data_IF_832845302076
#
_entry.id   IF_832845302076
#
_cell.length_a   1.000
_cell.length_b   1.000
_cell.length_c   1.000
_cell.angle_alpha   90.00
_cell.angle_beta   90.00
_cell.angle_gamma   90.00
#
_symmetry.space_group_name_H-M   'P 1'
#
loop_
_entity.id
_entity.type
_entity.pdbx_description
1 polymer ?
#
# COMPACT_ATOMS: atom_id res chain seq x y z
N UNK A 1 -44.51 -2.44 12.26
CA UNK A 1 -42.81 -2.84 12.08
C UNK A 1 -41.96 -1.52 11.56
N UNK A 2 -41.22 -0.45 12.57
CA UNK A 2 -40.40 0.30 12.72
C UNK A 2 -39.22 0.34 11.39
N UNK A 3 -38.94 1.00 10.82
CA UNK A 3 -37.85 0.62 9.57
C UNK A 3 -36.50 1.45 10.24
N UNK A 4 -35.56 -0.06 10.66
CA UNK A 4 -34.34 1.02 11.10
C UNK A 4 -33.46 1.53 10.49
N UNK A 5 -34.03 2.86 10.64
CA UNK A 5 -33.17 4.06 9.91
C UNK A 5 -31.67 4.06 10.43
N UNK A 6 -31.24 3.07 10.92
CA UNK A 6 -29.57 3.16 11.54
C UNK A 6 -28.37 2.31 11.03
N UNK A 7 -28.85 2.54 9.88
CA UNK A 7 -27.54 2.36 8.17
C UNK A 7 -26.74 3.74 8.42
N UNK A 8 -25.39 3.16 9.33
CA UNK A 8 -24.97 4.43 9.73
C UNK A 8 -23.90 4.85 8.55
N UNK A 9 -24.82 5.54 7.92
CA UNK A 9 -23.51 5.79 6.23
C UNK A 9 -22.05 5.99 7.15
N UNK A 10 -21.28 5.10 6.52
CA UNK A 10 -19.90 5.05 6.85
C UNK A 10 -19.02 6.24 5.90
N UNK A 11 -19.56 7.81 6.41
CA UNK A 11 -18.88 8.45 6.10
C UNK A 11 -17.37 8.44 6.09
N UNK A 12 -16.74 7.82 4.57
CA UNK A 12 -15.46 7.33 4.11
C UNK A 12 -14.44 8.46 4.41
N UNK A 13 -13.68 8.24 5.40
CA UNK A 13 -12.95 9.04 5.99
C UNK A 13 -11.63 9.55 5.07
N UNK A 14 -11.39 10.65 4.83
CA UNK A 14 -10.17 10.96 3.71
C UNK A 14 -9.57 12.07 5.01
N UNK A 15 -8.44 11.45 4.55
CA UNK A 15 -7.07 12.13 5.54
C UNK A 15 -6.45 13.14 4.87
N UNK A 16 -6.76 14.52 5.94
CA UNK A 16 -6.16 15.63 5.54
C UNK A 16 -4.87 15.91 5.63
N UNK A 17 -4.14 16.99 4.56
CA UNK A 17 -2.81 16.65 4.02
C UNK A 17 -1.93 16.58 5.38
N UNK A 18 -2.47 17.49 6.24
CA UNK A 18 -1.65 17.62 7.46
C UNK A 18 -1.57 16.96 8.72
N UNK A 19 -2.50 15.69 8.51
CA UNK A 19 -2.90 15.03 9.25
C UNK A 19 -1.91 13.92 9.23
N UNK A 20 -1.56 13.55 8.17
CA UNK A 20 -0.79 12.65 6.86
C UNK A 20 0.44 13.21 7.24
N UNK A 21 0.84 14.36 7.36
CA UNK A 21 2.17 14.86 7.22
C UNK A 21 2.48 14.20 8.90
N UNK A 22 1.50 14.03 10.11
CA UNK A 22 1.69 13.87 11.14
C UNK A 22 1.83 12.34 11.39
N UNK A 23 1.06 11.91 10.91
CA UNK A 23 1.41 10.10 10.53
C UNK A 23 2.89 9.75 9.95
N UNK A 24 3.77 10.93 9.02
CA UNK A 24 4.58 10.44 8.42
C UNK A 24 5.87 10.86 9.73
N UNK A 25 5.68 12.36 10.28
CA UNK A 25 6.37 12.45 10.96
C UNK A 25 6.40 11.68 12.18
N UNK A 26 5.33 10.31 12.70
CA UNK A 26 5.59 9.30 13.35
C UNK A 26 6.33 7.97 12.49
N UNK A 27 6.11 8.08 11.56
CA UNK A 27 6.58 6.71 10.47
C UNK A 27 7.09 7.36 9.40
N UNK A 28 8.97 7.92 9.89
CA UNK A 28 9.60 8.30 8.93
C UNK A 28 10.02 7.42 7.81
N UNK A 29 11.13 7.65 7.42
CA UNK A 29 11.49 7.52 6.02
C UNK A 29 12.19 5.48 6.20
N UNK A 30 12.91 5.55 7.89
CA UNK A 30 13.58 4.75 8.68
C UNK A 30 12.67 3.82 8.95
N UNK A 31 11.26 4.27 9.52
CA UNK A 31 10.40 3.15 10.08
C UNK A 31 9.97 2.21 8.61
N UNK A 32 9.80 0.85 8.66
CA UNK A 32 9.47 -0.26 8.14
C UNK A 32 7.93 -0.11 7.46
N UNK A 33 7.29 0.56 8.50
CA UNK A 33 5.83 0.86 7.85
C UNK A 33 5.79 2.27 7.17
N UNK A 34 6.48 2.96 6.73
CA UNK A 34 6.50 4.40 5.92
C UNK A 34 5.80 3.86 4.67
N UNK A 35 6.67 3.07 3.80
CA UNK A 35 6.06 2.66 2.21
C UNK A 35 4.74 2.24 2.56
N UNK A 36 3.92 1.66 3.61
CA UNK A 36 3.13 1.38 3.48
C UNK A 36 1.98 2.37 3.78
N UNK A 37 2.35 3.42 4.18
CA UNK A 37 1.54 4.60 3.74
C UNK A 37 1.75 5.19 3.04
N UNK A 38 2.64 5.78 2.44
CA UNK A 38 3.29 6.65 1.43
C UNK A 38 2.26 5.63 0.40
N UNK A 39 2.76 4.56 -0.26
CA UNK A 39 2.50 3.99 -1.40
C UNK A 39 0.74 3.94 -1.82
N UNK A 40 0.26 3.84 -0.96
CA UNK A 40 -1.42 3.82 -1.00
C UNK A 40 -1.50 5.36 -1.09
N UNK A 41 -1.57 6.10 -0.22
CA UNK A 41 -1.92 7.52 -0.37
C UNK A 41 -1.21 7.95 -1.77
N UNK A 42 -0.19 8.47 -2.37
CA UNK A 42 0.18 8.31 -4.05
C UNK A 42 -0.47 7.66 -4.76
N UNK A 43 -0.57 6.90 -4.42
CA UNK A 43 -0.82 5.59 -5.94
C UNK A 43 -2.37 5.32 -5.83
N UNK A 44 -2.93 4.68 -4.24
CA UNK A 44 -4.35 4.27 -4.34
C UNK A 44 -4.49 2.75 -4.12
N UNK A 45 -3.20 2.16 -3.89
CA UNK A 45 -3.44 0.95 -4.11
C UNK A 45 -4.44 0.44 -2.58
N UNK A 46 -4.99 -0.76 -2.55
CA UNK A 46 -5.32 -1.55 -1.26
C UNK A 46 -4.09 -2.03 -0.69
N UNK A 47 -4.30 -2.34 0.46
CA UNK A 47 -3.35 -2.57 1.20
C UNK A 47 -2.72 -3.73 1.00
N UNK A 48 -3.62 -4.85 0.58
CA UNK A 48 -2.70 -6.07 0.16
C UNK A 48 -2.20 -6.27 -1.13
N UNK A 49 -2.73 -5.42 -1.95
CA UNK A 49 -1.83 -5.10 -2.87
C UNK A 49 -0.02 -4.40 -3.03
N UNK A 50 -0.47 -3.19 -1.75
CA UNK A 50 0.58 -2.62 -1.29
C UNK A 50 1.93 -3.59 -1.00
N UNK A 51 1.27 -4.44 -0.30
CA UNK A 51 2.30 -5.51 0.27
C UNK A 51 2.88 -6.24 -0.49
N UNK A 52 2.10 -6.83 -1.75
CA UNK A 52 2.47 -7.59 -2.69
C UNK A 52 3.42 -6.79 -4.15
N UNK A 53 3.40 -5.63 -3.76
CA UNK A 53 4.65 -4.57 -4.73
C UNK A 53 6.19 -5.20 -4.41
N UNK A 54 6.68 -5.85 -5.48
CA UNK A 54 8.06 -6.22 -5.46
C UNK A 54 8.67 -4.74 -6.27
N UNK A 55 9.91 -4.49 -5.07
CA UNK A 55 10.56 -3.08 -5.51
C UNK A 55 11.12 -3.02 -7.11
N UNK A 56 11.76 -3.91 -7.71
CA UNK A 56 12.85 -4.49 -8.60
C UNK A 56 12.13 -4.73 -9.89
N UNK A 57 10.80 -5.47 -9.31
CA UNK A 57 10.06 -6.30 -10.98
C UNK A 57 9.22 -4.79 -11.11
N UNK A 58 8.52 -4.18 -10.51
CA UNK A 58 6.95 -4.12 -10.65
C UNK A 58 7.37 -1.94 -10.87
N UNK A 59 8.48 -1.76 -10.16
CA UNK A 59 8.64 0.04 -10.43
C UNK A 59 10.04 0.07 -11.10
N UNK A 60 9.61 0.76 -12.29
CA UNK A 60 10.21 1.25 -13.75
C UNK A 60 10.70 2.70 -13.46
N UNK A 61 11.58 3.05 -13.04
CA UNK A 61 12.14 4.72 -12.58
C UNK A 61 12.11 5.42 -14.46
N UNK A 62 12.48 4.81 -14.94
CA UNK A 62 13.33 5.24 -16.47
C UNK A 62 11.33 5.28 -16.99
N UNK A 63 10.41 5.12 -16.92
CA UNK A 63 8.69 5.11 -17.59
C UNK A 63 8.16 6.22 -16.52
N UNK A 64 9.08 6.21 -15.46
CA UNK A 64 8.05 6.55 -13.68
C UNK A 64 6.80 5.82 -13.51
N UNK A 65 6.79 5.11 -13.63
CA UNK A 65 5.48 4.12 -13.39
C UNK A 65 5.96 2.31 -12.40
N UNK A 66 4.43 2.36 -11.56
CA UNK A 66 4.96 1.17 -10.96
C UNK A 66 3.42 0.54 -11.51
N UNK A 67 3.42 -1.05 -11.38
CA UNK A 67 2.93 -2.17 -11.76
C UNK A 67 2.29 -2.63 -10.92
N UNK A 68 1.36 -2.85 -10.75
CA UNK A 68 -0.08 -3.60 -10.00
C UNK A 68 -0.42 -4.92 -10.21
N UNK A 69 0.09 -6.00 -9.99
CA UNK A 69 -0.07 -7.47 -10.61
C UNK A 69 -0.26 -7.98 -9.88
N UNK A 70 -0.58 -7.58 -7.99
CA UNK A 70 -0.69 -9.03 -7.22
C UNK A 70 -1.18 -8.28 -6.20
N UNK A 71 -1.72 -9.39 -4.65
CA UNK A 71 -2.42 -9.02 -3.56
C UNK A 71 -1.56 -9.99 -2.67
N UNK A 72 -1.03 -9.57 -1.84
CA UNK A 72 -0.81 -10.38 -0.59
C UNK A 72 -2.35 -10.63 0.42
N UNK A 73 -2.29 -11.95 0.88
CA UNK A 73 -3.31 -12.61 1.31
C UNK A 73 -2.67 -14.00 2.15
N UNK A 74 -3.85 -13.78 3.05
CA UNK A 74 -3.10 -15.16 4.12
C UNK A 74 -4.45 -15.75 3.94
N UNK A 75 -3.77 -17.38 4.00
CA UNK A 75 -4.32 -18.69 3.99
C UNK A 75 -3.67 -18.78 5.47
N UNK A 76 -4.63 -19.42 7.05
CA UNK A 76 -4.03 -19.38 7.95
C UNK A 76 -3.01 -19.13 8.46
N UNK A 77 -1.60 -19.40 8.63
CA UNK A 77 -0.59 -19.41 9.06
C UNK A 77 -0.08 -18.17 7.80
N UNK A 78 0.29 -19.10 6.60
CA UNK A 78 1.41 -18.92 5.39
C UNK A 78 0.66 -17.93 4.42
N UNK A 79 1.15 -16.69 4.36
CA UNK A 79 0.94 -15.61 3.34
C UNK A 79 1.16 -15.96 1.79
N UNK A 80 0.66 -15.32 1.06
CA UNK A 80 0.50 -15.71 -0.06
C UNK A 80 -0.17 -14.99 -1.41
N UNK A 81 0.76 -14.70 -2.82
CA UNK A 81 0.41 -13.69 -3.85
C UNK A 81 -0.53 -14.04 -5.29
N UNK A 82 -1.32 -13.21 -4.99
CA UNK A 82 -2.66 -13.92 -6.18
C UNK A 82 -2.92 -12.50 -6.91
N UNK A 83 -3.00 -12.94 -8.14
CA UNK A 83 -3.72 -11.67 -8.74
C UNK A 83 -4.84 -10.59 -8.02
N UNK A 84 -4.90 -9.24 -8.44
CA UNK A 84 -5.53 -8.54 -7.40
C UNK A 84 -7.02 -8.92 -7.78
N UNK A 85 -7.57 -8.34 -6.66
CA UNK A 85 -8.71 -8.29 -6.99
C UNK A 85 -9.71 -7.67 -8.28
N UNK A 86 -10.59 -8.79 -8.61
CA UNK A 86 -11.23 -8.38 -9.86
C UNK A 86 -10.28 -8.81 -10.87
N UNK A 87 -9.37 -8.84 -10.90
CA UNK A 87 -7.93 -9.47 -11.89
C UNK A 87 -7.51 -8.21 -12.74
N UNK A 88 -7.70 -6.89 -11.56
CA UNK A 88 -7.50 -5.56 -12.01
C UNK A 88 -5.53 -4.96 -11.77
N UNK A 89 -5.62 -6.06 -13.16
CA UNK A 89 -3.75 -5.70 -13.12
C UNK A 89 -3.48 -4.28 -14.11
N UNK A 90 -2.90 -3.44 -13.19
CA UNK A 90 -2.75 -2.12 -14.08
C UNK A 90 -1.45 -1.00 -14.04
N UNK A 91 -1.05 -0.48 -14.48
CA UNK A 91 0.14 0.13 -14.41
C UNK A 91 0.14 1.82 -14.09
N UNK A 92 0.50 2.12 -13.31
CA UNK A 92 0.16 3.59 -12.71
C UNK A 92 1.74 4.74 -13.13
N UNK A 93 1.05 6.10 -13.04
CA UNK A 93 1.91 6.90 -12.98
C UNK A 93 2.46 6.97 -11.61
N UNK A 94 4.16 7.27 -11.28
CA UNK A 94 4.54 7.82 -10.48
C UNK A 94 4.84 8.65 -9.87
N UNK A 95 4.71 9.98 -9.07
CA UNK A 95 5.21 11.31 -9.06
C UNK A 95 6.81 11.24 -8.37
N UNK A 96 7.18 12.22 -8.78
CA UNK A 96 8.88 12.43 -8.16
C UNK A 96 9.38 11.95 -6.64
N UNK A 97 7.71 12.35 -6.05
CA UNK A 97 8.05 12.14 -4.35
C UNK A 97 8.23 10.56 -4.12
N UNK A 98 7.51 10.11 -4.75
CA UNK A 98 7.58 8.85 -4.46
C UNK A 98 8.35 8.18 -5.14
N UNK A 99 8.96 8.40 -6.16
CA UNK A 99 10.73 7.86 -6.64
C UNK A 99 11.29 8.23 -5.35
N UNK A 100 11.61 9.38 -5.08
CA UNK A 100 12.69 9.32 -3.74
C UNK A 100 12.29 8.38 -3.16
N UNK A 101 11.72 8.14 -2.52
CA UNK A 101 11.04 7.29 -1.21
C UNK A 101 11.33 6.28 -1.59
N UNK A 102 10.98 5.70 -3.00
CA UNK A 102 11.23 3.85 -3.47
C UNK A 102 12.65 4.06 -3.59
N UNK A 103 13.39 4.97 -4.16
CA UNK A 103 14.95 5.23 -4.29
C UNK A 103 15.62 4.90 -2.88
N UNK A 104 15.11 5.46 -1.85
CA UNK A 104 15.67 5.84 -0.62
C UNK A 104 15.35 4.24 -0.17
N UNK A 105 14.15 3.88 -0.12
CA UNK A 105 14.45 2.46 0.26
C UNK A 105 15.07 1.21 0.00
N UNK A 106 15.34 1.39 -1.87
CA UNK A 106 15.90 0.07 -2.03
C UNK A 106 17.22 0.26 -1.49
N UNK A 107 17.77 1.66 -1.20
CA UNK A 107 19.45 2.36 -0.96
C UNK A 107 19.65 1.53 0.07
N UNK A 108 18.94 1.54 0.83
CA UNK A 108 18.57 1.32 2.21
C UNK A 108 18.81 -0.51 3.12
N UNK A 109 17.86 -0.96 1.62
CA UNK A 109 18.08 -1.81 2.02
C UNK A 109 19.29 -2.77 1.16
N UNK A 110 20.22 -2.20 0.54
CA UNK A 110 21.35 -2.67 -0.20
C UNK A 110 22.08 -2.32 1.12
N UNK A 111 21.87 -1.38 1.86
CA UNK A 111 23.19 -1.09 3.02
C UNK A 111 22.74 -2.39 4.20
N UNK A 112 21.33 -2.69 4.16
CA UNK A 112 21.35 -3.38 5.55
C UNK A 112 21.61 -4.86 5.42
N UNK A 113 21.76 -5.38 3.93
CA UNK A 113 21.66 -6.64 3.43
C UNK A 113 23.68 -6.66 3.83
N UNK A 114 24.43 -5.84 3.63
CA UNK A 114 25.45 -5.88 3.70
C UNK A 114 25.56 -6.14 5.11
N UNK A 115 24.90 -5.03 6.21
CA UNK A 115 25.42 -4.66 7.34
C UNK A 115 25.03 -6.32 7.96
N UNK A 116 23.68 -6.69 7.65
CA UNK A 116 23.35 -8.10 8.15
C UNK A 116 23.62 -9.56 7.65
N UNK A 117 24.52 -9.70 6.60
CA UNK A 117 25.40 -10.23 5.62
C UNK A 117 24.48 -12.25 5.83
N UNK A 118 24.83 -12.92 6.39
CA UNK A 118 24.39 -13.94 6.23
C UNK A 118 23.32 -14.44 7.13
N UNK A 119 23.24 -13.12 8.17
CA UNK A 119 21.82 -13.17 9.05
C UNK A 119 20.50 -12.14 8.04
N UNK A 120 21.05 -11.63 7.32
CA UNK A 120 19.60 -11.02 6.67
C UNK A 120 18.71 -12.27 6.00
N UNK A 121 17.29 -11.53 5.77
CA UNK A 121 16.08 -12.40 5.38
C UNK A 121 15.98 -12.31 4.23
N UNK A 122 15.82 -13.34 3.19
CA UNK A 122 15.60 -13.16 2.01
C UNK A 122 14.29 -13.48 1.97
N UNK A 123 13.22 -12.86 0.76
CA UNK A 123 11.79 -13.47 0.43
C UNK A 123 11.84 -14.01 -0.73
N UNK A 124 11.61 -15.47 -0.92
CA UNK A 124 11.41 -16.27 -2.11
C UNK A 124 9.63 -16.82 -2.10
N UNK A 125 9.29 -16.01 -3.80
CA UNK A 125 7.58 -16.65 -4.27
C UNK A 125 8.10 -18.67 -4.70
N UNK A 126 7.19 -19.59 -3.79
CA UNK A 126 7.16 -20.89 -4.08
C UNK A 126 6.23 -20.99 -5.29
N UNK A 127 6.61 -22.17 -5.69
CA UNK A 127 5.83 -22.61 -7.39
C UNK A 127 3.85 -22.71 -6.60
N UNK A 128 3.57 -22.64 -5.89
CA UNK A 128 2.29 -22.64 -5.06
C UNK A 128 1.65 -20.90 -4.92
N UNK A 129 2.78 -20.30 -5.66
CA UNK A 129 2.72 -18.48 -4.52
C UNK A 129 2.57 -18.19 -3.24
N UNK A 130 3.00 -19.22 -2.51
CA UNK A 130 3.60 -18.99 -1.14
C UNK A 130 4.71 -18.10 -0.96
N UNK A 131 4.62 -17.77 0.30
CA UNK A 131 5.94 -16.80 0.54
C UNK A 131 6.82 -17.15 1.63
N UNK A 132 8.11 -17.32 1.74
CA UNK A 132 8.98 -18.03 2.22
C UNK A 132 9.86 -17.10 2.76
N UNK A 133 10.60 -17.17 3.98
CA UNK A 133 11.81 -16.24 4.19
C UNK A 133 12.66 -17.20 4.65
N UNK A 134 14.14 -16.91 3.97
CA UNK A 134 15.36 -17.80 4.24
C UNK A 134 16.67 -16.53 4.35
N UNK A 135 17.43 -17.38 5.61
CA UNK A 135 19.37 -16.46 5.45
C UNK A 135 19.37 -16.00 4.16
N UNK A 136 20.37 -15.54 4.41
CA UNK A 136 20.87 -14.87 2.73
C UNK A 136 22.18 -15.66 2.50
N UNK A 137 22.59 -16.85 3.67
CA UNK A 137 23.33 -17.40 3.59
C UNK A 137 23.29 -18.86 2.96
N UNK A 138 21.91 -19.25 2.75
CA UNK A 138 21.23 -20.37 2.20
C UNK A 138 20.63 -19.98 1.25
N UNK A 139 21.08 -21.00 -0.14
CA UNK A 139 20.52 -20.62 -1.01
C UNK A 139 19.17 -21.73 -1.17
N UNK A 140 18.17 -21.10 -1.89
CA UNK A 140 16.94 -22.18 -2.42
C UNK A 140 16.88 -21.89 -4.02
N UNK A 141 16.69 -22.70 -4.55
CA UNK A 141 16.06 -23.29 -6.20
C UNK A 141 14.28 -22.45 -6.67
N UNK A 142 14.24 -21.04 -5.71
CA UNK A 142 13.23 -20.36 -5.75
C UNK A 142 13.49 -18.98 -6.28
N UNK A 143 12.30 -17.85 -6.52
CA UNK A 143 12.71 -16.71 -7.37
C UNK A 143 12.48 -16.12 -6.12
N UNK A 144 13.91 -15.11 -6.08
CA UNK A 144 13.94 -14.09 -4.67
C UNK A 144 12.89 -13.10 -5.42
N UNK A 145 11.66 -12.33 -4.53
CA UNK A 145 11.39 -11.24 -4.35
C UNK A 145 11.77 -9.97 -3.65
N UNK A 146 11.61 -8.90 -4.30
CA UNK A 146 11.70 -7.62 -3.48
C UNK A 146 10.61 -6.79 -2.84
N UNK A 147 9.74 -7.77 -1.53
CA UNK A 147 9.14 -7.23 -0.96
C UNK A 147 8.94 -5.46 -1.01
N UNK A 148 8.08 -4.39 -0.87
CA UNK A 148 7.85 -3.30 -0.51
C UNK A 148 8.11 -2.84 0.30
N UNK A 149 7.65 -3.85 1.52
CA UNK A 149 7.84 -3.15 3.15
C UNK A 149 8.68 -4.46 3.76
N UNK A 150 9.89 -4.29 4.27
CA UNK A 150 10.73 -4.84 5.39
C UNK A 150 11.00 -4.45 6.23
N UNK A 151 11.65 -4.88 7.31
CA UNK A 151 12.54 -4.51 8.22
C UNK A 151 14.06 -4.61 7.77
N UNK A 152 15.01 -4.18 8.69
CA UNK A 152 16.17 -3.79 8.85
C UNK A 152 16.98 -5.61 8.51
N UNK A 153 16.31 -6.05 9.22
CA UNK A 153 17.02 -7.32 8.83
C UNK A 153 16.76 -8.29 7.26
N UNK A 154 15.66 -7.60 6.72
CA UNK A 154 14.92 -8.37 5.75
C UNK A 154 13.28 -9.22 6.18
N UNK A 155 13.53 -8.58 7.64
CA UNK A 155 12.11 -9.88 8.07
C UNK A 155 10.65 -9.05 7.34
N UNK A 156 9.92 -9.70 6.84
CA UNK A 156 8.64 -9.46 6.16
C UNK A 156 7.78 -8.69 6.76
N UNK A 157 7.09 -7.35 6.34
CA UNK A 157 6.09 -6.53 7.02
C UNK A 157 4.62 -7.02 6.06
N UNK A 158 3.85 -7.53 6.88
CA UNK A 158 2.45 -8.04 6.00
C UNK A 158 1.38 -7.32 6.90
N UNK A 159 0.14 -7.11 5.98
CA UNK A 159 -0.99 -6.49 6.03
C UNK A 159 -1.43 -6.89 7.24
N UNK A 160 -1.60 -8.05 8.72
CA UNK A 160 -1.46 -8.15 9.62
C UNK A 160 -0.99 -7.17 10.61
N UNK A 161 0.48 -7.15 10.49
CA UNK A 161 1.78 -5.93 10.62
C UNK A 161 1.33 -4.51 10.56
N UNK A 162 0.00 -3.84 9.66
CA UNK A 162 -0.16 -2.78 9.43
C UNK A 162 -1.33 -2.43 10.70
N UNK A 163 -1.92 -3.50 11.28
CA UNK A 163 -3.17 -3.50 11.93
C UNK A 163 -2.54 -2.89 13.10
N UNK A 164 -1.37 -3.43 13.66
CA UNK A 164 -0.36 -2.27 14.63
C UNK A 164 -0.07 -0.88 14.49
N UNK A 165 0.43 -0.51 12.82
CA UNK A 165 0.99 1.14 12.35
C UNK A 165 -1.02 1.06 12.93
N UNK A 166 -1.80 1.21 12.59
CA UNK A 166 -3.13 1.75 12.29
C UNK A 166 -3.29 1.97 14.11
N UNK A 167 -2.72 1.08 15.11
CA UNK A 167 -3.54 0.90 16.23
C UNK A 167 -2.24 2.22 16.89
N UNK A 168 -0.97 2.36 16.30
CA UNK A 168 -0.89 3.59 16.82
C UNK A 168 -0.80 5.09 16.56
N UNK A 169 -1.44 4.93 15.16
CA UNK A 169 -2.37 6.42 15.02
C UNK A 169 -3.32 6.54 15.84
N UNK A 170 -3.95 5.79 15.87
CA UNK A 170 -5.37 5.95 17.14
C UNK A 170 -5.12 6.31 18.10
N UNK A 171 -3.91 5.58 19.22
CA UNK A 171 -4.07 5.98 20.64
C UNK A 171 -2.88 7.05 20.56
N UNK A 172 -1.50 7.04 19.89
CA UNK A 172 -0.76 8.16 19.97
C UNK A 172 -0.98 9.72 18.53
N UNK A 173 -1.81 9.13 18.12
CA UNK A 173 -1.90 10.48 17.32
C UNK A 173 -3.72 11.11 17.26
N UNK A 174 -4.18 10.08 18.46
CA UNK A 174 -5.72 10.66 18.81
C UNK A 174 -6.47 9.76 17.26
N UNK A 175 -6.25 10.21 16.11
CA UNK A 175 -7.14 9.75 14.93
C UNK A 175 -7.74 8.75 14.83
N UNK A 176 -8.99 8.00 15.57
CA UNK A 176 -9.87 7.04 15.52
C UNK A 176 -10.59 6.45 14.49
N UNK A 177 -10.47 7.75 13.56
CA UNK A 177 -11.06 7.23 11.74
C UNK A 177 -10.03 6.54 11.01
N UNK A 178 -8.79 6.56 11.53
CA UNK A 178 -8.04 6.24 10.53
C UNK A 178 -7.65 4.24 10.02
N UNK A 179 -7.97 4.42 9.01
CA UNK A 179 -7.81 2.81 8.54
C UNK A 179 -7.30 2.79 7.41
N UNK A 180 -6.53 1.68 6.73
CA UNK A 180 -5.65 1.49 5.48
C UNK A 180 -6.28 2.23 4.39
N UNK A 181 -7.59 1.79 4.40
CA UNK A 181 -8.39 2.26 3.18
C UNK A 181 -8.94 3.47 3.18
N UNK A 182 -8.72 4.09 3.84
CA UNK A 182 -9.06 5.99 4.26
C UNK A 182 -7.51 6.44 3.07
N UNK A 183 -6.26 5.83 2.81
CA UNK A 183 -5.06 7.05 2.14
C UNK A 183 -5.58 6.61 0.89
N UNK A 184 -6.20 5.33 0.37
CA UNK A 184 -7.14 5.16 -0.95
C UNK A 184 -7.60 5.95 -1.48
N UNK A 185 -8.82 6.18 -0.63
CA UNK A 185 -9.55 7.05 -0.20
C UNK A 185 -9.94 8.45 -0.65
N UNK A 186 -8.18 9.22 0.08
CA UNK A 186 -7.67 10.24 -0.04
C UNK A 186 -7.13 10.47 -0.95
N UNK A 187 -6.55 9.13 -1.81
CA UNK A 187 -6.18 9.50 -3.13
C UNK A 187 -6.91 9.53 -4.34
N UNK A 188 -8.05 8.79 -3.91
CA UNK A 188 -8.74 9.11 -5.37
C UNK A 188 -9.86 10.70 -4.64
N UNK A 189 -10.18 10.77 -3.68
CA UNK A 189 -10.66 12.26 -3.70
C UNK A 189 -10.12 13.52 -4.26
N UNK A 190 -8.26 13.48 -4.17
CA UNK A 190 -7.23 14.13 -4.17
C UNK A 190 -7.65 14.31 -5.98
N UNK A 191 -7.35 13.10 -6.60
CA UNK A 191 -7.74 13.39 -8.28
C UNK A 191 -9.44 14.00 -8.75
N UNK A 192 -10.27 13.74 -8.02
CA UNK A 192 -11.19 14.23 -7.87
C UNK A 192 -11.50 15.80 -8.43
N UNK A 193 -10.77 16.12 -6.92
CA UNK A 193 -10.89 17.37 -6.60
C UNK A 193 -10.02 18.21 -7.35
N UNK A 194 -8.46 17.73 -8.36
CA UNK A 194 -7.83 18.03 -9.36
C UNK A 194 -8.40 18.44 -10.49
N UNK A 195 -9.85 17.41 -10.43
CA UNK A 195 -10.76 17.48 -12.01
C UNK A 195 -10.26 16.48 -12.69
N UNK A 196 -9.54 15.43 -12.59
CA UNK A 196 -9.22 14.29 -13.55
C UNK A 196 -10.35 13.45 -13.77
N UNK A 197 -10.46 12.88 -14.96
CA UNK A 197 -12.21 12.18 -15.62
C UNK A 197 -12.06 10.94 -14.46
N UNK A 198 -13.59 10.96 -14.36
CA UNK A 198 -14.07 9.99 -13.63
C UNK A 198 -13.41 8.45 -13.93
N UNK A 199 -13.58 8.05 -15.31
CA UNK A 199 -12.78 7.20 -15.62
C UNK A 199 -11.45 6.34 -15.33
N UNK A 200 -10.33 7.46 -15.70
CA UNK A 200 -9.16 7.58 -15.44
C UNK A 200 -9.08 7.48 -13.89
N UNK A 201 -9.72 8.12 -13.15
CA UNK A 201 -9.74 7.65 -11.75
C UNK A 201 -9.96 6.25 -11.54
N UNK A 202 -11.01 5.92 -12.06
CA UNK A 202 -11.38 4.46 -12.21
C UNK A 202 -10.56 2.94 -12.66
N UNK A 203 -9.70 3.41 -13.29
CA UNK A 203 -8.61 2.65 -14.15
C UNK A 203 -8.06 3.03 -13.45
N UNK A 204 -7.19 4.21 -12.59
CA UNK A 204 -5.95 4.04 -11.63
C UNK A 204 -5.94 3.48 -10.20
N UNK A 205 -7.40 3.47 -9.92
CA UNK A 205 -7.53 2.89 -8.50
C UNK A 205 -7.94 0.97 -8.98
N UNK A 206 -8.22 0.90 -9.96
CA UNK A 206 -8.81 -0.49 -10.37
C UNK A 206 -10.19 -0.81 -9.57
N UNK A 207 -11.20 -0.29 -10.13
CA UNK A 207 -12.37 -0.74 -9.42
C UNK A 207 -13.24 -1.18 -10.43
N UNK A 208 -13.94 -2.11 -10.40
CA UNK A 208 -15.01 -2.46 -11.27
C UNK A 208 -15.54 -2.20 -11.96
N UNK A 209 -16.64 -1.10 -11.01
CA UNK A 209 -17.84 -0.34 -11.33
C UNK A 209 -17.32 0.98 -11.45
N UNK A 210 -17.81 2.12 -12.41
CA UNK A 210 -17.44 3.36 -12.33
C UNK A 210 -18.84 4.10 -11.29
N UNK A 211 -19.94 3.14 -10.63
CA UNK A 211 -20.37 3.59 -9.76
C UNK A 211 -19.80 4.25 -8.44
N UNK A 212 -18.70 2.92 -7.98
CA UNK A 212 -18.07 3.38 -6.98
C UNK A 212 -17.41 4.49 -6.97
N UNK A 213 -16.15 4.55 -8.31
CA UNK A 213 -15.68 6.12 -8.38
C UNK A 213 -16.50 7.29 -8.45
N UNK A 214 -17.91 7.03 -8.90
CA UNK A 214 -18.75 8.17 -9.03
C UNK A 214 -19.42 8.44 -7.55
N UNK A 215 -19.63 7.70 -6.51
CA UNK A 215 -19.45 8.16 -4.89
C UNK A 215 -18.48 9.24 -4.69
N UNK A 216 -16.89 8.44 -5.05
CA UNK A 216 -16.15 9.92 -4.54
C UNK A 216 -16.52 11.14 -5.14
N UNK A 217 -16.66 11.12 -6.37
CA UNK A 217 -16.96 12.46 -7.07
C UNK A 217 -18.40 13.20 -6.19
N UNK A 218 -19.45 12.44 -5.95
CA UNK A 218 -20.48 13.36 -5.07
C UNK A 218 -20.02 13.96 -4.19
N UNK A 219 -19.28 13.21 -2.81
CA UNK A 219 -18.79 13.53 -1.99
C UNK A 219 -18.19 14.75 -1.71
N UNK A 220 -17.34 14.88 -2.68
CA UNK A 220 -16.29 15.93 -2.74
C UNK A 220 -17.12 17.03 -3.38
N UNK A 221 -18.29 17.13 -4.30
CA UNK A 221 -18.91 18.02 -4.88
C UNK A 221 -20.26 18.35 -3.77
N UNK A 222 -20.75 17.93 -2.80
CA UNK A 222 -21.44 18.20 -1.46
C UNK A 222 -20.71 18.65 -0.34
N UNK A 223 -19.47 18.10 -0.39
CA UNK A 223 -18.46 18.80 0.70
C UNK A 223 -18.08 20.03 0.84
N UNK A 224 -18.22 20.74 -0.54
CA UNK A 224 -17.62 22.51 -0.66
C UNK A 224 -19.10 23.04 -0.44
N UNK A 225 -18.53 23.97 0.38
CA UNK A 225 -19.91 25.06 1.22
C UNK A 225 -20.23 26.15 -0.32
#
# INVERSE_FOLDING_TARGET
>A
MPIDVDAKAHTEYICPKEEFDRILARFPETSYFHLSLVVPYNVGTRIGETFAIDLEEDVDFSKHELKIKGQMYKIEKTWFIKPPKYDSHRTVKIGQTLEKELKYAIKQRKINRLKYGGAYLKTYLLPDNSITQVRADITVPHKEITPLCVKDNGELVTPDSFKYCARVIHWELGNHLFHAHCLRHTHGTMLAEGGVNPKTVMERLGHKDIATTLQTYICCITAKP
#
